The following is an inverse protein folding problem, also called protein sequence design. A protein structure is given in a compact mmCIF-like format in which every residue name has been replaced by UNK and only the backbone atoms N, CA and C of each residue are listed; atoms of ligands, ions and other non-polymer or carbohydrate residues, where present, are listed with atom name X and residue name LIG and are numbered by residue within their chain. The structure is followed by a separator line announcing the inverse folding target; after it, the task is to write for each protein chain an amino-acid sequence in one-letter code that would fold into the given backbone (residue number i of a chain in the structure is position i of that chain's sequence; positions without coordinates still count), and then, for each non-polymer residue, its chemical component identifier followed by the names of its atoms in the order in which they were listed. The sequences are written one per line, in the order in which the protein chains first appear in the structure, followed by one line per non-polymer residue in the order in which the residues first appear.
data_IF_131152918034
#
_entry.id   IF_131152918034
#
_cell.length_a   1.000
_cell.length_b   1.000
_cell.length_c   1.000
_cell.angle_alpha   90.00
_cell.angle_beta   90.00
_cell.angle_gamma   90.00
#
_symmetry.space_group_name_H-M   'P 1'
#
loop_
_entity.id
_entity.type
_entity.pdbx_description
1 polymer ?
#
# COMPACT_ATOMS: atom_id res chain seq x y z
N UNK A 1 21.23 10.77 7.87
CA UNK A 1 19.68 10.39 8.62
C UNK A 1 18.78 9.88 7.65
N UNK A 2 18.25 8.01 7.54
CA UNK A 2 17.57 7.20 7.18
C UNK A 2 16.80 7.13 6.35
N UNK A 3 15.86 7.04 5.95
CA UNK A 3 14.88 6.40 5.12
C UNK A 3 14.61 4.91 5.24
N UNK A 4 13.89 4.37 5.39
CA UNK A 4 14.01 2.84 5.06
C UNK A 4 12.15 2.54 4.75
N UNK A 5 12.07 1.35 3.54
CA UNK A 5 10.42 1.12 3.99
C UNK A 5 11.29 -0.32 3.56
N UNK A 6 10.03 -1.01 4.49
CA UNK A 6 9.76 -2.27 3.79
C UNK A 6 8.18 -2.79 3.10
N UNK A 7 8.21 -3.92 2.22
CA UNK A 7 7.23 -3.56 1.47
C UNK A 7 6.73 -5.07 1.07
N UNK A 8 5.97 -5.60 1.01
CA UNK A 8 5.10 -6.86 0.99
C UNK A 8 4.30 -6.64 -0.11
N UNK A 9 4.32 -6.83 -1.49
CA UNK A 9 3.50 -6.26 -2.83
C UNK A 9 2.49 -7.42 -3.60
N UNK A 10 2.05 -7.44 -4.38
CA UNK A 10 1.75 -7.98 -5.83
C UNK A 10 2.48 -8.62 -6.28
N UNK A 11 3.77 -8.61 -6.38
CA UNK A 11 4.66 -9.44 -7.56
C UNK A 11 5.46 -10.52 -6.18
N UNK A 12 4.94 -10.62 -5.38
CA UNK A 12 5.29 -11.58 -4.28
C UNK A 12 4.19 -12.82 -4.19
N UNK A 13 4.85 -13.83 -4.99
CA UNK A 13 4.44 -14.91 -5.57
C UNK A 13 3.77 -15.71 -4.37
N UNK A 14 3.76 -15.82 -3.04
CA UNK A 14 3.70 -16.58 -1.50
C UNK A 14 2.72 -15.43 -1.38
N UNK A 15 1.01 -15.18 -1.45
CA UNK A 15 0.46 -14.42 -0.85
C UNK A 15 0.33 -14.59 0.89
N UNK A 16 1.10 -15.23 1.34
CA UNK A 16 0.85 -15.78 3.15
C UNK A 16 1.39 -14.53 4.09
N UNK A 17 2.41 -13.91 3.27
CA UNK A 17 2.87 -12.26 4.87
C UNK A 17 2.05 -11.50 4.23
N UNK A 18 1.70 -11.17 3.11
CA UNK A 18 0.45 -10.04 3.09
C UNK A 18 -0.47 -10.27 3.74
N UNK A 19 -1.37 -11.51 3.38
CA UNK A 19 -2.43 -11.44 4.33
C UNK A 19 -2.63 -11.82 5.87
N UNK A 20 -1.07 -12.24 6.64
CA UNK A 20 -1.14 -12.05 7.64
C UNK A 20 -0.87 -10.50 8.12
N UNK A 21 -0.41 -9.79 7.17
CA UNK A 21 -0.13 -8.49 7.50
C UNK A 21 -0.92 -7.50 7.78
N UNK A 22 -1.94 -7.89 7.03
CA UNK A 22 -3.36 -7.45 6.40
C UNK A 22 -4.11 -7.69 7.88
N UNK A 23 -4.39 -8.01 7.90
CA UNK A 23 -4.82 -8.61 9.58
C UNK A 23 -4.26 -8.25 10.94
N UNK A 24 -3.04 -7.47 10.48
CA UNK A 24 -2.64 -6.37 11.96
C UNK A 24 -3.18 -5.14 11.46
N UNK A 25 -3.92 -4.57 12.67
CA UNK A 25 -3.98 -3.20 12.44
C UNK A 25 -3.22 -2.18 12.12
N UNK A 26 -3.37 -1.09 11.58
CA UNK A 26 -2.22 -0.25 11.27
C UNK A 26 -2.05 0.77 12.69
N UNK A 27 -2.72 0.66 13.29
CA UNK A 27 -2.57 1.50 14.73
C UNK A 27 -1.73 0.55 15.48
N UNK A 28 -2.20 -0.60 15.48
CA UNK A 28 -1.14 -1.77 15.89
C UNK A 28 0.73 -1.63 15.59
N UNK A 29 0.73 -1.79 14.50
CA UNK A 29 2.16 -1.34 13.85
C UNK A 29 2.46 -0.21 15.09
N UNK A 30 2.07 0.82 14.41
CA UNK A 30 2.62 2.12 14.82
C UNK A 30 2.90 2.26 16.39
N UNK A 31 1.94 1.66 17.27
CA UNK A 31 1.80 1.58 18.32
C UNK A 31 3.36 0.76 18.97
N UNK A 32 3.58 -0.45 18.83
CA UNK A 32 5.37 -1.31 18.59
C UNK A 32 5.76 -0.74 18.20
N UNK A 33 6.09 0.18 16.88
CA UNK A 33 7.19 0.43 16.41
C UNK A 33 7.28 1.93 17.52
N UNK A 34 6.67 2.73 17.79
CA UNK A 34 7.15 4.07 18.82
C UNK A 34 7.43 3.27 20.13
N UNK A 35 7.10 1.79 20.52
CA UNK A 35 7.72 1.23 21.85
C UNK A 35 9.12 0.90 21.82
N UNK A 36 9.43 0.56 20.53
CA UNK A 36 10.83 0.54 19.83
C UNK A 36 11.60 1.42 19.91
N UNK A 37 11.01 2.68 19.58
CA UNK A 37 11.82 3.69 19.68
C UNK A 37 11.85 4.65 17.83
N UNK A 38 11.25 3.83 17.21
CA UNK A 38 10.72 4.44 15.95
C UNK A 38 10.98 5.56 16.48
N UNK A 39 11.27 6.54 15.82
CA UNK A 39 11.04 8.33 15.49
C UNK A 39 9.49 8.46 14.45
N UNK A 40 9.57 8.38 13.51
CA UNK A 40 8.34 8.55 12.51
C UNK A 40 8.49 6.99 11.91
N UNK A 41 6.73 6.54 11.61
CA UNK A 41 6.79 5.64 11.04
C UNK A 41 5.46 5.72 10.10
N UNK A 42 5.13 5.41 8.77
CA UNK A 42 3.45 5.23 7.86
C UNK A 42 3.21 3.58 7.80
N UNK A 43 2.65 2.79 7.71
CA UNK A 43 2.31 2.04 7.04
C UNK A 43 0.79 2.12 6.02
N UNK A 44 1.07 1.71 5.24
CA UNK A 44 -0.09 1.36 4.13
C UNK A 44 -0.55 -0.35 3.58
N UNK A 45 -1.21 -0.17 4.23
CA UNK A 45 -2.02 -1.99 4.20
C UNK A 45 -3.25 -1.51 3.16
N UNK A 46 -3.51 -2.57 1.92
CA UNK A 46 -4.44 -2.57 1.16
C UNK A 46 -4.18 -4.00 1.00
N UNK A 47 -5.39 -5.02 0.17
CA UNK A 47 -5.35 -6.12 -0.13
C UNK A 47 -4.46 -6.65 -1.07
N UNK A 48 -3.27 -5.91 -1.63
CA UNK A 48 -2.77 -5.62 -2.95
C UNK A 48 -1.10 -5.50 -2.26
N UNK A 49 -0.94 -5.08 -1.13
CA UNK A 49 0.33 -4.71 -0.69
C UNK A 49 0.29 -4.28 1.34
N UNK A 50 1.39 -4.74 1.79
CA UNK A 50 1.76 -4.20 3.09
C UNK A 50 3.02 -3.39 2.67
N UNK A 51 3.19 -1.77 3.35
CA UNK A 51 4.13 -1.34 3.21
C UNK A 51 4.80 -0.45 4.76
N UNK A 52 5.85 0.02 5.18
CA UNK A 52 6.03 0.60 5.99
C UNK A 52 7.35 1.01 5.79
N UNK A 53 6.82 2.58 5.65
CA UNK A 53 8.18 3.51 5.28
C UNK A 53 8.45 4.09 7.44
N UNK A 54 9.89 4.25 7.63
CA UNK A 54 10.18 4.84 8.81
C UNK A 54 11.10 5.48 8.67
N UNK A 55 11.36 6.28 9.20
CA UNK A 55 12.42 7.70 8.95
C UNK A 55 13.27 8.11 10.32
N UNK A 56 14.40 7.85 10.52
CA UNK A 56 15.53 8.26 11.42
C UNK A 56 15.46 9.80 12.15
N UNK A 57 15.84 10.28 13.42
CA UNK A 57 15.91 11.65 13.61
C UNK A 57 17.96 11.71 13.50
N UNK A 58 18.48 12.95 14.01
CA UNK A 58 19.96 12.84 13.99
C UNK A 58 20.58 11.81 15.32
N UNK A 59 21.11 10.84 15.03
CA UNK A 59 21.23 9.48 16.44
C UNK A 59 20.94 8.52 16.25
N UNK A 60 19.63 8.77 15.86
CA UNK A 60 18.29 7.49 15.45
C UNK A 60 18.35 7.03 14.54
N UNK A 61 18.68 5.91 13.74
CA UNK A 61 18.26 5.58 12.61
C UNK A 61 17.81 4.67 12.44
N UNK A 62 16.15 3.96 11.79
CA UNK A 62 15.74 3.23 11.39
C UNK A 62 16.71 1.89 10.71
N UNK A 63 16.12 0.97 11.57
CA UNK A 63 16.92 -0.85 10.98
C UNK A 63 16.22 -1.45 10.31
N UNK A 64 16.22 -1.61 9.38
CA UNK A 64 15.20 -2.96 8.70
C UNK A 64 14.76 -3.96 9.28
N UNK A 65 16.30 -4.42 10.14
CA UNK A 65 16.49 -5.88 10.69
C UNK A 65 15.06 -5.30 12.06
N UNK A 66 15.40 -4.62 13.00
CA UNK A 66 14.03 -4.45 13.93
C UNK A 66 12.88 -3.64 13.51
N UNK A 67 13.12 -2.96 12.22
CA UNK A 67 11.72 -2.94 11.44
C UNK A 67 10.63 -4.35 11.21
N UNK A 68 11.60 -5.48 11.26
CA UNK A 68 11.05 -6.74 10.51
C UNK A 68 10.91 -7.16 11.62
N UNK A 69 11.87 -7.81 12.56
CA UNK A 69 11.60 -8.36 13.63
C UNK A 69 10.18 -7.73 14.34
N UNK A 70 9.91 -6.56 14.43
CA UNK A 70 8.24 -6.46 15.14
C UNK A 70 7.35 -6.41 14.42
N UNK A 71 7.36 -6.25 12.92
CA UNK A 71 6.36 -7.01 12.36
C UNK A 71 6.26 -8.53 12.55
N UNK A 72 7.38 -9.14 12.37
CA UNK A 72 7.28 -10.44 12.86
C UNK A 72 6.42 -11.10 13.75
N UNK A 73 7.19 -10.21 15.10
CA UNK A 73 6.07 -10.52 16.57
C UNK A 73 4.95 -10.09 16.29
N UNK A 74 4.60 -8.82 15.44
CA UNK A 74 2.91 -8.86 15.49
C UNK A 74 2.25 -9.94 14.72
N UNK A 75 2.89 -10.68 13.81
CA UNK A 75 2.30 -11.55 12.67
C UNK A 75 2.70 -12.84 13.30
N UNK A 76 3.26 -12.69 14.34
CA UNK A 76 3.61 -14.77 14.89
C UNK A 76 4.21 -15.38 13.56
N UNK A 77 4.82 -14.55 12.95
CA UNK A 77 5.46 -15.73 11.75
C UNK A 77 6.35 -15.41 10.97
N UNK A 78 7.73 -15.65 10.56
CA UNK A 78 8.51 -15.14 9.77
C UNK A 78 8.05 -14.37 8.35
N UNK A 79 8.42 -13.54 8.04
CA UNK A 79 8.21 -12.32 7.24
C UNK A 79 9.64 -12.16 6.72
N UNK A 80 10.86 -12.34 6.63
CA UNK A 80 11.70 -11.98 6.12
C UNK A 80 12.09 -12.26 4.61
N UNK A 81 11.63 -13.57 4.04
CA UNK A 81 12.27 -13.60 2.87
C UNK A 81 11.14 -13.44 2.15
N UNK A 82 10.35 -12.59 2.24
CA UNK A 82 9.32 -11.95 1.57
C UNK A 82 9.39 -10.65 1.21
N UNK A 83 10.09 -10.01 2.50
CA UNK A 83 10.30 -8.41 1.93
C UNK A 83 11.11 -7.79 1.27
N UNK A 84 10.68 -7.05 0.38
CA UNK A 84 11.25 -5.83 -0.44
C UNK A 84 11.98 -5.02 0.47
N UNK A 85 13.41 -4.64 1.19
CA UNK A 85 13.63 -3.28 1.74
C UNK A 85 14.50 -2.72 0.61
N UNK A 86 14.14 -1.23 1.25
CA UNK A 86 14.36 -0.18 0.22
C UNK A 86 14.90 0.92 1.46
N UNK A 87 16.53 1.95 0.77
CA UNK A 87 16.83 2.95 1.83
C UNK A 87 17.14 4.08 0.86
N UNK A 88 16.25 5.37 1.81
CA UNK A 88 16.65 6.44 0.93
C UNK A 88 15.94 6.69 -0.20
N UNK A 89 16.65 6.86 -1.50
CA UNK A 89 16.22 7.23 -2.77
C UNK A 89 15.26 6.23 -3.13
N UNK A 90 15.90 5.14 -3.18
CA UNK A 90 15.09 4.17 -3.67
C UNK A 90 13.49 3.48 -2.73
N UNK A 91 13.28 3.97 -1.86
CA UNK A 91 12.27 4.18 -0.87
C UNK A 91 10.80 5.77 -1.30
N UNK A 92 11.86 6.42 -1.48
CA UNK A 92 11.46 7.83 -2.28
C UNK A 92 10.34 6.94 -3.61
N UNK A 93 11.84 6.68 -4.72
CA UNK A 93 11.29 6.27 -5.40
C UNK A 93 9.53 5.35 -5.87
N UNK A 94 9.83 4.19 -4.57
CA UNK A 94 9.24 3.28 -4.85
C UNK A 94 7.62 3.78 -4.21
N UNK A 95 7.95 5.01 -2.97
CA UNK A 95 6.46 5.56 -2.84
C UNK A 95 5.92 5.92 -3.62
N UNK A 96 6.78 7.22 -4.82
CA UNK A 96 5.97 7.66 -5.69
C UNK A 96 5.64 6.97 -7.02
N UNK A 97 5.67 6.15 -7.54
CA UNK A 97 5.51 4.67 -8.26
C UNK A 97 4.25 4.15 -8.19
N UNK A 98 3.90 4.40 -6.28
CA UNK A 98 2.96 3.64 -5.91
C UNK A 98 1.77 4.64 -5.72
N UNK A 99 1.89 5.44 -5.35
CA UNK A 99 0.82 6.70 -5.02
C UNK A 99 0.70 7.15 -6.60
N UNK A 100 1.23 6.91 -7.89
CA UNK A 100 1.22 7.21 -8.72
C UNK A 100 0.23 5.93 -9.48
N UNK A 101 0.25 5.22 -8.90
CA UNK A 101 -0.39 3.49 -9.66
C UNK A 101 0.33 2.95 -10.75
N UNK A 102 1.87 3.34 -11.01
CA UNK A 102 2.92 2.92 -11.40
C UNK A 102 3.10 1.30 -11.38
N UNK A 103 3.18 1.41 -9.78
CA UNK A 103 3.17 -0.31 -9.00
C UNK A 103 1.79 -0.36 -8.07
N UNK A 104 0.97 -0.75 -9.19
CA UNK A 104 -0.74 -1.34 -8.60
C UNK A 104 -0.66 -2.91 -9.67
N UNK A 105 -1.40 -3.83 -9.07
CA UNK A 105 -1.73 -4.93 -9.78
C UNK A 105 -2.11 -4.25 -10.83
N UNK A 106 -3.52 -3.49 -11.23
CA UNK A 106 -3.82 -2.88 -11.86
C UNK A 106 -3.38 -1.11 -12.22
N UNK A 107 -2.73 -1.60 -13.33
CA UNK A 107 -1.52 0.01 -13.55
C UNK A 107 -2.58 1.21 -13.61
N UNK A 108 -2.41 2.24 -12.92
CA UNK A 108 -3.20 3.42 -13.22
C UNK A 108 -4.57 2.89 -12.18
N UNK A 109 -4.80 2.12 -11.24
CA UNK A 109 -5.77 2.12 -10.53
C UNK A 109 -5.97 3.40 -9.63
N UNK A 110 -7.22 3.82 -9.38
CA UNK A 110 -7.46 5.42 -9.04
C UNK A 110 -7.70 4.98 -7.13
N UNK A 111 -7.98 3.60 -6.72
CA UNK A 111 -8.00 3.66 -5.17
C UNK A 111 -6.30 3.71 -4.58
N UNK A 112 -5.17 3.40 -5.18
CA UNK A 112 -4.20 3.53 -4.17
C UNK A 112 -3.45 4.56 -3.93
N UNK A 113 -3.67 5.98 -4.41
CA UNK A 113 -3.44 6.69 -3.72
C UNK A 113 -4.61 7.65 -3.14
N UNK A 114 -5.60 7.10 -2.85
CA UNK A 114 -6.51 6.99 -1.78
C UNK A 114 -6.20 6.61 -0.39
N UNK A 115 -5.56 4.86 -0.79
CA UNK A 115 -4.96 4.32 0.43
C UNK A 115 -3.62 4.85 0.53
N UNK A 116 -3.09 5.06 0.24
CA UNK A 116 -1.14 6.03 0.68
C UNK A 116 -1.71 6.76 1.76
N UNK A 117 -3.06 8.02 1.13
CA UNK A 117 -3.69 8.92 1.84
C UNK A 117 -4.16 8.30 3.03
N UNK A 118 -4.69 7.83 3.12
CA UNK A 118 -5.47 6.99 4.67
C UNK A 118 -3.91 6.45 5.32
N UNK A 119 -3.44 5.96 4.90
CA UNK A 119 -2.00 5.04 5.58
C UNK A 119 -1.22 6.46 6.33
N UNK A 120 -1.28 7.33 5.57
CA UNK A 120 -0.77 8.59 6.12
C UNK A 120 -1.32 9.26 7.37
N UNK A 121 -2.64 9.89 6.65
CA UNK A 121 -3.37 10.13 8.20
C UNK A 121 -3.63 9.49 9.57
N UNK A 122 -3.53 8.43 9.01
CA UNK A 122 -3.44 7.27 10.32
C UNK A 122 -2.36 7.21 11.37
N UNK A 123 -1.17 7.58 10.34
CA UNK A 123 0.14 7.84 11.06
C UNK A 123 0.00 8.92 11.69
N UNK A 124 -0.48 10.28 11.00
CA UNK A 124 -0.13 11.93 11.14
C UNK A 124 -0.83 11.69 12.91
N UNK A 125 -2.32 11.09 12.76
CA UNK A 125 -3.40 10.95 13.78
C UNK A 125 -2.92 10.50 15.04
N UNK A 126 -2.03 9.39 15.20
CA UNK A 126 -1.08 8.74 15.62
C UNK A 126 -0.24 9.41 16.43
N UNK A 127 0.84 10.57 16.10
CA UNK A 127 1.24 11.12 16.15
C UNK A 127 2.54 10.47 15.73
N UNK A 128 2.64 9.63 15.00
CA UNK A 128 4.09 8.98 13.87
C UNK A 128 4.86 9.27 13.08
N UNK A 129 4.34 10.42 12.28
CA UNK A 129 4.60 11.12 11.19
C UNK A 129 5.38 12.50 11.57
N UNK A 130 6.82 13.03 11.41
CA UNK A 130 7.27 14.20 11.76
C UNK A 130 7.83 15.08 10.06
N UNK A 131 8.58 15.53 10.55
CA UNK A 131 8.96 16.57 9.66
C UNK A 131 9.53 15.85 8.10
N UNK A 132 10.34 14.83 8.18
CA UNK A 132 10.38 13.76 7.44
C UNK A 132 9.45 13.24 6.43
N UNK A 133 8.71 12.14 6.85
CA UNK A 133 7.47 11.68 6.47
C UNK A 133 6.21 12.59 6.15
N UNK A 134 6.03 13.51 6.71
CA UNK A 134 4.63 15.05 6.27
C UNK A 134 5.65 14.99 4.72
N UNK A 135 6.74 15.58 4.92
CA UNK A 135 7.12 16.43 3.11
C UNK A 135 7.12 15.02 2.49
N UNK A 136 7.67 14.04 2.65
CA UNK A 136 7.62 12.83 2.02
C UNK A 136 6.31 12.54 1.07
N UNK A 137 5.32 12.12 2.47
CA UNK A 137 3.93 11.73 1.89
C UNK A 137 3.12 12.72 1.18
N UNK A 138 3.14 13.73 1.44
CA UNK A 138 2.31 14.89 0.98
C UNK A 138 2.95 14.97 -0.36
N UNK A 139 4.64 15.13 -0.82
CA UNK A 139 4.96 15.13 -1.93
C UNK A 139 4.58 13.71 -2.71
N UNK A 140 4.30 12.90 -2.53
CA UNK A 140 4.19 11.56 -3.03
C UNK A 140 2.69 11.99 -3.58
N UNK A 141 1.68 12.26 -2.71
CA UNK A 141 0.37 12.75 -2.61
C UNK A 141 0.13 13.63 -3.96
N UNK A 142 0.66 14.43 -3.93
CA UNK A 142 1.36 15.68 -5.10
C UNK A 142 1.37 15.05 -6.60
N UNK A 143 2.64 14.48 -6.32
CA UNK A 143 3.07 13.66 -7.49
C UNK A 143 2.29 12.38 -8.11
N UNK A 144 1.38 12.17 -7.35
CA UNK A 144 0.41 11.04 -7.92
C UNK A 144 -0.61 11.56 -8.32
N UNK A 145 -1.49 13.03 -8.00
CA UNK A 145 -1.99 13.69 -8.55
C UNK A 145 -1.55 14.21 -9.84
N UNK A 146 -0.19 14.60 -9.95
CA UNK A 146 0.26 15.34 -11.27
C UNK A 146 0.23 14.30 -11.92
N UNK A 147 0.50 13.21 -11.68
CA UNK A 147 0.76 11.83 -12.83
C UNK A 147 -0.38 11.58 -13.57
N UNK A 148 -1.55 11.31 -12.44
CA UNK A 148 -2.92 11.66 -13.16
C UNK A 148 -3.70 12.32 -13.78
N UNK A 149 -3.28 13.78 -13.84
CA UNK A 149 -3.76 14.92 -14.36
C UNK A 149 -2.82 15.30 -15.55
N UNK A 150 -1.66 14.86 -15.37
CA UNK A 150 -1.07 15.29 -17.01
C UNK A 150 -0.63 14.02 -18.34
N UNK A 151 -0.59 12.58 -17.84
CA UNK A 151 -0.69 11.42 -18.22
C UNK A 151 -2.03 10.86 -18.20
N UNK A 152 -2.12 9.90 -19.51
CA UNK A 152 -3.19 9.30 -19.89
C UNK A 152 -3.46 8.18 -19.16
N UNK A 153 -2.14 7.67 -17.66
CA UNK A 153 -2.66 6.70 -16.92
C UNK A 153 -4.22 6.34 -16.25
N UNK A 154 -4.56 7.50 -16.05
CA UNK A 154 -6.28 6.87 -15.43
C UNK A 154 -7.19 7.32 -16.84
N UNK A 155 -6.55 7.39 -17.69
CA UNK A 155 -7.31 7.26 -19.36
C UNK A 155 -7.83 5.75 -19.07
N UNK A 156 -9.72 5.69 -18.61
CA UNK A 156 -9.95 4.44 -18.31
C UNK A 156 -9.82 3.89 -17.17
N UNK A 157 -11.00 4.15 -16.44
CA UNK A 157 -11.04 3.64 -14.73
C UNK A 157 -11.08 2.17 -14.91
N UNK A 158 -9.77 1.85 -14.70
CA UNK A 158 -9.41 0.28 -14.84
C UNK A 158 -9.11 0.45 -12.87
N UNK A 159 -10.37 -0.33 -12.34
CA UNK A 159 -10.21 -0.58 -11.09
C UNK A 159 -10.05 -2.61 -10.95
N UNK A 160 -10.11 -2.97 -10.19
CA UNK A 160 -9.77 -4.47 -9.92
C UNK A 160 -11.19 -5.25 -10.19
N UNK A 161 -12.32 -4.85 -9.85
CA UNK A 161 -13.44 -5.29 -10.32
C UNK A 161 -13.40 -5.13 -11.78
N UNK A 162 -13.65 -3.99 -12.09
CA UNK A 162 -14.05 -3.46 -13.79
C UNK A 162 -12.75 -4.15 -14.60
N UNK A 163 -11.55 -4.90 -14.43
CA UNK A 163 -10.94 -6.02 -14.57
C UNK A 163 -11.58 -7.27 -14.73
N UNK A 164 -11.91 -7.85 -13.39
CA UNK A 164 -13.14 -8.95 -13.35
C UNK A 164 -13.87 -9.05 -14.37
N UNK A 165 -14.31 -8.08 -14.58
CA UNK A 165 -15.42 -7.97 -15.14
C UNK A 165 -14.96 -8.41 -16.83
N UNK A 166 -13.73 -7.35 -16.89
CA UNK A 166 -13.60 -7.98 -18.39
C UNK A 166 -12.94 -9.44 -19.04
N UNK A 167 -12.24 -9.98 -17.71
CA UNK A 167 -11.63 -10.82 -17.72
C UNK A 167 -12.34 -12.22 -17.83
N UNK A 168 -13.92 -12.05 -17.04
CA UNK A 168 -15.18 -12.63 -17.18
C UNK A 168 -15.96 -12.44 -18.94
N UNK A 169 -15.72 -11.34 -19.43
CA UNK A 169 -16.17 -11.13 -20.85
C UNK A 169 -15.34 -12.08 -21.87
N UNK A 170 -13.92 -11.59 -21.79
CA UNK A 170 -13.07 -12.58 -22.48
C UNK A 170 -13.28 -14.02 -22.36
N UNK A 171 -13.80 -14.84 -21.15
CA UNK A 171 -13.66 -15.90 -21.02
C UNK A 171 -15.34 -16.24 -21.62
N UNK A 172 -16.53 -15.61 -21.53
CA UNK A 172 -17.23 -16.31 -21.75
C UNK A 172 -18.22 -15.37 -22.82
N UNK A 173 -17.43 -14.50 -23.49
CA UNK A 173 -18.00 -13.25 -24.63
C UNK A 173 -19.26 -12.74 -23.60
N UNK A 174 -20.40 -12.36 -24.93
CA UNK A 174 -21.23 -11.50 -24.70
C UNK A 174 -21.87 -12.28 -23.31
N UNK A 175 -21.78 -11.10 -22.16
CA UNK A 175 -22.72 -11.13 -20.59
C UNK A 175 -24.14 -10.75 -20.44
N UNK A 176 -24.33 -10.46 -22.01
CA UNK A 176 -25.75 -9.86 -21.71
C UNK A 176 -26.91 -10.95 -21.56
N UNK A 177 -27.71 -11.19 -20.63
CA UNK A 177 -28.86 -12.52 -20.65
C UNK A 177 -28.16 -13.21 -19.15
N UNK A 178 -26.83 -12.91 -18.92
CA UNK A 178 -26.03 -14.21 -17.96
C UNK A 178 -26.98 -13.51 -16.77
N UNK A 179 -26.83 -14.57 -15.96
CA UNK A 179 -26.49 -14.08 -13.97
C UNK A 179 -25.29 -14.29 -13.63
N UNK A 180 -24.94 -13.23 -12.64
CA UNK A 180 -23.79 -13.11 -12.14
C UNK A 180 -24.83 -13.55 -10.33
N UNK A 181 -23.90 -13.87 -10.13
CA UNK A 181 -23.45 -14.13 -7.99
C UNK A 181 -22.56 -12.83 -7.52
N UNK A 182 -22.83 -12.29 -7.18
CA UNK A 182 -21.75 -11.05 -6.31
C UNK A 182 -21.85 -11.29 -4.70
N UNK A 183 -20.95 -11.84 -4.04
CA UNK A 183 -21.03 -12.30 -2.92
C UNK A 183 -20.45 -11.36 -2.01
N UNK A 184 -21.02 -10.48 -0.93
CA UNK A 184 -20.86 -9.17 -0.37
C UNK A 184 -21.43 -8.12 -0.69
N UNK A 185 -21.38 -6.90 0.16
CA UNK A 185 -22.07 -5.81 -0.26
C UNK A 185 -21.09 -4.44 -0.21
N UNK A 186 -19.79 -4.19 -0.43
CA UNK A 186 -18.66 -3.76 -0.42
C UNK A 186 -18.85 -2.62 -0.96
N UNK A 187 -18.09 -1.58 -0.99
CA UNK A 187 -17.20 -0.45 -2.29
C UNK A 187 -17.00 -1.26 -3.71
N UNK A 188 -16.30 -2.78 -3.70
CA UNK A 188 -15.74 -3.14 -4.52
C UNK A 188 -17.00 -4.16 -5.24
N UNK A 189 -17.71 -4.67 -4.70
CA UNK A 189 -19.27 -5.55 -4.36
C UNK A 189 -19.70 -4.34 -5.43
N UNK A 190 -20.19 -2.68 -5.14
CA UNK A 190 -20.80 -1.96 -5.83
C UNK A 190 -20.53 -1.41 -6.92
N UNK A 191 -18.79 -1.52 -7.35
CA UNK A 191 -17.90 -1.38 -8.85
C UNK A 191 -18.35 -2.49 -9.69
N UNK A 192 -18.11 -3.83 -9.41
CA UNK A 192 -18.55 -5.15 -9.89
C UNK A 192 -19.95 -4.76 -10.64
N UNK A 193 -20.60 -4.65 -10.16
CA UNK A 193 -22.21 -4.20 -9.84
C UNK A 193 -22.51 -3.41 -11.08
N UNK A 194 -21.84 -2.25 -11.50
CA UNK A 194 -22.03 -1.16 -12.28
C UNK A 194 -21.09 -1.41 -13.53
N UNK A 195 -20.55 -2.51 -13.50
CA UNK A 195 -19.59 -3.15 -14.71
C UNK A 195 -20.42 -4.01 -15.54
#
# INVERSE_FOLDING_TARGET
MKLVSLSWGHRDRECSAREVLATVPVERVLVELRARGCAEAVAVSTCNRFELYAAGTPGMSPSPHALLEALEELAGKSLAAQADIREDVAAIDHLFSVAAGLDSLVVGETEILGQVKTGYEKAKAAGMTGKRLNVLFQRALFVGKKVRTETAIAAGSLSVPSVAVQLAESIFGNLAGKSALILGAGAMSELAAKH
#
